data_IF_380788966537
#
_entry.id   IF_380788966537
#
_cell.length_a   1.000
_cell.length_b   1.000
_cell.length_c   1.000
_cell.angle_alpha   90.00
_cell.angle_beta   90.00
_cell.angle_gamma   90.00
#
_symmetry.space_group_name_H-M   'P 1'
#
loop_
_entity.id
_entity.type
_entity.pdbx_description
1 polymer ?
#
# COMPACT_ATOMS: atom_id res chain seq x y z
N UNK A 1 -10.50 34.61 -13.83
CA UNK A 1 -9.65 33.55 -12.79
C UNK A 1 -10.20 32.13 -13.45
N UNK A 2 -11.77 31.71 -13.31
CA UNK A 2 -12.65 30.49 -13.45
C UNK A 2 -12.27 30.11 -14.77
N UNK A 3 -12.73 31.50 -15.76
CA UNK A 3 -12.71 31.27 -17.40
C UNK A 3 -11.21 30.87 -17.86
N UNK A 4 -10.11 31.53 -17.29
CA UNK A 4 -8.96 31.25 -17.65
C UNK A 4 -8.11 29.78 -16.77
N UNK A 5 -8.58 29.41 -15.85
CA UNK A 5 -8.47 27.97 -15.82
C UNK A 5 -8.83 27.31 -16.00
N UNK A 6 -10.43 27.39 -17.14
CA UNK A 6 -10.93 26.36 -18.40
C UNK A 6 -10.04 26.11 -19.28
N UNK A 7 -9.53 27.37 -19.95
CA UNK A 7 -8.83 27.35 -20.78
C UNK A 7 -7.51 27.37 -20.50
N UNK A 8 -6.78 26.65 -19.58
CA UNK A 8 -5.80 26.52 -19.25
C UNK A 8 -5.91 24.49 -19.33
N UNK A 9 -6.92 24.28 -18.82
CA UNK A 9 -6.94 22.86 -18.08
C UNK A 9 -7.54 22.12 -20.09
N UNK A 10 -8.16 23.10 -20.36
CA UNK A 10 -9.14 22.77 -22.38
C UNK A 10 -7.43 22.88 -22.78
N UNK A 11 -6.14 22.86 -22.38
CA UNK A 11 -5.42 22.68 -23.18
C UNK A 11 -4.96 21.57 -23.26
N UNK A 12 -4.65 20.41 -24.52
CA UNK A 12 -5.04 18.73 -24.23
C UNK A 12 -3.27 17.94 -23.54
N UNK A 13 -2.57 18.66 -23.48
CA UNK A 13 -1.25 18.35 -23.06
C UNK A 13 -1.09 18.39 -21.44
N UNK A 14 -2.09 19.09 -21.04
CA UNK A 14 -1.96 19.44 -19.80
C UNK A 14 -3.39 18.31 -18.76
N UNK A 15 -4.55 17.71 -19.70
CA UNK A 15 -5.02 16.94 -18.97
C UNK A 15 -4.34 15.81 -19.27
N UNK A 16 -3.67 15.28 -20.02
CA UNK A 16 -3.20 13.71 -20.61
C UNK A 16 -2.35 13.75 -19.47
N UNK A 17 -1.31 14.77 -19.34
CA UNK A 17 -0.48 14.25 -18.16
C UNK A 17 -1.23 14.77 -16.95
N UNK A 18 -1.95 15.28 -16.78
CA UNK A 18 -2.79 15.26 -15.08
C UNK A 18 -3.92 13.10 -14.80
N UNK A 19 -4.19 13.01 -16.15
CA UNK A 19 -4.59 11.45 -16.07
C UNK A 19 -3.69 10.53 -15.69
N UNK A 20 -2.19 10.96 -16.85
CA UNK A 20 -1.02 10.00 -16.98
C UNK A 20 -1.03 10.07 -15.29
N UNK A 21 -0.62 10.74 -14.43
CA UNK A 21 -0.19 10.98 -13.11
C UNK A 21 -0.87 10.60 -12.37
N UNK A 22 -2.40 10.65 -12.65
CA UNK A 22 -3.51 9.92 -11.51
C UNK A 22 -3.36 8.45 -11.66
N UNK A 23 -3.27 8.07 -13.06
CA UNK A 23 -3.26 6.44 -13.39
C UNK A 23 -2.03 5.91 -12.59
N UNK A 24 -0.69 6.76 -12.65
CA UNK A 24 0.55 5.95 -12.38
C UNK A 24 0.19 5.83 -10.72
N UNK A 25 -0.32 6.67 -10.28
CA UNK A 25 -0.37 7.05 -8.77
C UNK A 25 -1.00 5.87 -7.93
N UNK A 26 -2.61 5.32 -8.76
CA UNK A 26 -3.22 4.43 -8.59
C UNK A 26 -2.93 3.38 -8.85
N UNK A 27 -2.60 2.96 -10.02
CA UNK A 27 -2.01 1.77 -10.67
C UNK A 27 -1.14 1.20 -9.06
N UNK A 28 0.03 2.08 -8.92
CA UNK A 28 1.01 1.58 -8.19
C UNK A 28 0.40 0.60 -6.60
N UNK A 29 -0.63 1.27 -6.13
CA UNK A 29 -1.32 0.69 -5.10
C UNK A 29 -1.80 -0.76 -5.41
N UNK A 30 -2.00 -0.67 -6.88
CA UNK A 30 -2.79 -2.18 -7.08
C UNK A 30 -1.83 -2.91 -7.10
N UNK A 31 -0.77 -2.40 -7.96
CA UNK A 31 0.86 -3.69 -8.01
C UNK A 31 0.95 -3.70 -7.01
N UNK A 32 1.04 -3.31 -5.75
CA UNK A 32 1.86 -3.09 -4.28
C UNK A 32 0.88 -4.56 -3.85
N UNK A 33 -0.07 -4.21 -4.03
CA UNK A 33 -1.40 -5.09 -3.13
C UNK A 33 -0.97 -6.32 -3.60
N UNK A 34 -1.02 -6.57 -5.20
CA UNK A 34 -1.07 -7.74 -5.69
C UNK A 34 0.31 -8.22 -5.27
N UNK A 35 1.65 -7.56 -5.41
CA UNK A 35 2.61 -8.54 -4.80
C UNK A 35 2.87 -8.93 -3.42
N UNK A 36 2.28 -8.15 -2.55
CA UNK A 36 2.09 -8.45 -1.12
C UNK A 36 1.11 -9.31 -0.92
N UNK A 37 0.29 -9.63 -1.91
CA UNK A 37 -0.77 -10.47 -0.58
C UNK A 37 -1.00 -11.97 -2.04
N UNK A 38 -0.23 -11.37 -3.07
CA UNK A 38 -0.04 -12.73 -4.36
C UNK A 38 1.03 -13.52 -4.23
N UNK A 39 1.89 -12.73 -4.73
CA UNK A 39 3.75 -13.01 -5.11
C UNK A 39 4.13 -13.25 -3.78
N UNK A 40 4.17 -12.83 -2.95
CA UNK A 40 4.83 -12.75 -1.55
C UNK A 40 4.51 -14.45 -0.77
N UNK A 41 3.65 -14.40 -1.04
CA UNK A 41 2.94 -16.07 0.20
C UNK A 41 3.52 -17.28 -1.53
N UNK A 42 3.40 -17.33 -2.58
CA UNK A 42 3.97 -17.86 -3.57
C UNK A 42 5.49 -17.95 -3.05
N UNK A 43 6.37 -16.64 -3.32
CA UNK A 43 7.16 -16.68 -3.53
C UNK A 43 8.24 -17.21 -1.57
N UNK A 44 7.41 -16.87 -0.62
CA UNK A 44 7.48 -17.24 0.86
C UNK A 44 7.65 -18.63 0.52
N UNK A 45 6.49 -19.70 -0.02
CA UNK A 45 6.39 -21.15 -0.18
C UNK A 45 7.40 -21.43 -0.72
N UNK A 46 7.76 -20.92 -1.68
CA UNK A 46 9.25 -21.19 -2.52
C UNK A 46 10.67 -21.30 -2.26
N UNK A 47 10.96 -20.22 -1.25
CA UNK A 47 11.87 -19.73 -0.31
C UNK A 47 12.08 -20.67 1.05
N UNK A 48 11.11 -21.19 1.47
CA UNK A 48 11.54 -22.42 2.52
C UNK A 48 10.16 -22.19 3.62
N UNK A 49 8.88 -21.62 3.17
CA UNK A 49 8.01 -21.03 4.13
C UNK A 49 7.76 -20.08 5.54
N UNK A 50 8.83 -19.55 5.17
CA UNK A 50 8.82 -17.95 6.44
C UNK A 50 8.41 -17.11 5.62
N UNK A 51 6.44 -17.34 6.01
CA UNK A 51 5.56 -16.32 5.77
C UNK A 51 5.74 -14.99 6.77
N UNK A 52 7.15 -13.75 5.64
CA UNK A 52 7.05 -12.31 5.71
C UNK A 52 6.37 -11.81 5.95
N UNK A 53 4.59 -11.89 5.98
CA UNK A 53 3.69 -11.18 5.86
C UNK A 53 3.00 -10.97 6.94
N UNK A 54 3.70 -11.82 8.14
CA UNK A 54 3.57 -12.10 9.55
C UNK A 54 4.56 -12.44 10.55
N UNK A 55 6.01 -11.87 9.82
CA UNK A 55 7.07 -12.36 10.82
C UNK A 55 7.54 -10.77 11.57
N UNK A 56 6.99 -10.33 12.88
CA UNK A 56 7.54 -8.93 13.20
C UNK A 56 7.66 -9.73 14.70
N UNK A 57 8.55 -8.89 15.63
CA UNK A 57 8.95 -8.90 17.06
C UNK A 57 8.01 -7.58 17.37
N UNK A 58 7.13 -8.37 18.65
CA UNK A 58 6.61 -6.97 19.16
C UNK A 58 7.36 -5.96 20.23
N UNK A 59 8.23 -4.93 20.42
CA UNK A 59 9.34 -4.21 20.48
C UNK A 59 8.43 -3.73 22.10
N UNK A 60 7.46 -2.98 21.79
CA UNK A 60 5.80 -2.47 22.85
C UNK A 60 4.78 -3.08 23.00
N UNK A 61 3.96 -3.89 23.57
CA UNK A 61 2.79 -3.91 23.85
C UNK A 61 1.77 -2.71 23.41
N UNK A 62 0.66 -3.07 22.48
CA UNK A 62 -0.08 -1.73 22.58
C UNK A 62 -1.29 -1.75 23.98
N UNK A 63 -2.45 -1.37 23.18
CA UNK A 63 -3.08 -1.06 24.33
C UNK A 63 -3.82 -2.71 25.32
N UNK A 64 -3.96 -3.79 23.89
CA UNK A 64 -4.12 -5.17 24.81
C UNK A 64 -2.87 -6.08 24.41
N UNK A 65 -2.32 -6.67 25.50
CA UNK A 65 -1.02 -7.02 26.16
C UNK A 65 -0.97 -8.28 24.96
N UNK A 66 0.28 -8.55 24.27
CA UNK A 66 -0.01 -9.87 23.36
C UNK A 66 0.09 -11.43 23.47
N UNK A 67 0.39 -12.39 23.10
CA UNK A 67 0.18 -12.25 21.75
C UNK A 67 -0.40 -12.28 20.84
N UNK A 68 -0.01 -11.09 19.90
CA UNK A 68 -0.54 -10.96 18.44
C UNK A 68 -0.66 -12.03 17.36
N UNK A 69 -1.81 -12.41 17.16
CA UNK A 69 -1.86 -13.21 15.81
C UNK A 69 -0.96 -13.14 14.22
N UNK A 70 -1.38 -11.86 14.17
CA UNK A 70 -0.88 -11.00 12.78
C UNK A 70 -0.75 -9.33 13.42
N UNK A 71 0.00 -8.89 12.11
CA UNK A 71 0.85 -7.80 12.02
C UNK A 71 0.07 -7.00 11.80
N UNK A 72 -1.33 -7.07 11.68
CA UNK A 72 -2.67 -6.33 11.59
C UNK A 72 -2.82 -6.19 12.55
N UNK A 73 -3.14 -7.26 13.61
CA UNK A 73 -3.53 -7.29 14.90
C UNK A 73 -2.83 -6.52 15.90
N UNK A 74 -1.55 -6.32 15.70
CA UNK A 74 -0.44 -5.77 16.39
C UNK A 74 -0.49 -4.11 16.39
N UNK A 75 -0.77 -3.87 14.81
CA UNK A 75 -0.86 -2.27 14.58
C UNK A 75 -2.05 -1.77 15.28
N UNK A 76 -3.30 -2.86 14.93
CA UNK A 76 -4.18 -2.02 15.71
C UNK A 76 -4.67 -2.15 17.03
N UNK A 77 -3.76 -2.91 17.70
CA UNK A 77 -3.57 -2.86 19.14
C UNK A 77 -2.51 -1.56 19.68
N UNK A 78 -2.39 -0.90 18.50
CA UNK A 78 -1.02 0.14 18.82
C UNK A 78 0.40 -0.41 19.46
N UNK A 79 0.27 -1.71 18.99
CA UNK A 79 1.33 -2.28 19.68
C UNK A 79 2.71 -2.01 18.30
N UNK A 80 3.83 -1.39 18.68
CA UNK A 80 5.31 -1.06 17.67
C UNK A 80 6.36 -2.56 18.16
#
# INVERSE_FOLDING_TARGET
>A
MLNEFKQFIQRGNVVDMAVGIIIGAAFASVISTLVDEVLMPVIGLLIGGIDFSNLFLTLKDGDVAGPYATLEAAKNAGAV
#
